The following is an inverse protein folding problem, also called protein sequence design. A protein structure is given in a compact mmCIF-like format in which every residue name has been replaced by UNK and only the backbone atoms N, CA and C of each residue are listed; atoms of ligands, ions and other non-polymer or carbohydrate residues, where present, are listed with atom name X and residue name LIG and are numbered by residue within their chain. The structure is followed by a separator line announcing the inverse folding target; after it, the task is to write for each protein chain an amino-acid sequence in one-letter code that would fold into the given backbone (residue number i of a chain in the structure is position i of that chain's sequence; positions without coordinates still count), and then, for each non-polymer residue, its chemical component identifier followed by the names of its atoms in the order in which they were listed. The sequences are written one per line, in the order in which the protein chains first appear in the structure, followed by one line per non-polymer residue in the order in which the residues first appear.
data_IF_586698873749
#
_entry.id   IF_586698873749
#
_cell.length_a   1.000
_cell.length_b   1.000
_cell.length_c   1.000
_cell.angle_alpha   90.00
_cell.angle_beta   90.00
_cell.angle_gamma   90.00
#
_symmetry.space_group_name_H-M   'P 1'
#
loop_
_entity.id
_entity.type
_entity.pdbx_description
1 polymer ?
#
# COMPACT_ATOMS: atom_id res chain seq x y z
N UNK A 1 9.48 -34.70 3.37
CA UNK A 1 9.63 -33.43 3.97
C UNK A 1 10.56 -32.36 3.00
N UNK A 2 10.25 -31.73 1.79
CA UNK A 2 11.34 -31.00 1.10
C UNK A 2 11.05 -29.46 1.06
N UNK A 3 9.47 -29.51 1.34
CA UNK A 3 8.84 -28.01 1.49
C UNK A 3 9.22 -26.78 2.14
N UNK A 4 9.52 -27.22 3.40
CA UNK A 4 10.36 -25.90 4.51
C UNK A 4 12.28 -25.23 3.60
N UNK A 5 12.39 -26.42 3.59
CA UNK A 5 13.82 -25.88 2.87
C UNK A 5 13.65 -24.84 2.01
N UNK A 6 13.17 -25.05 1.19
CA UNK A 6 12.81 -24.36 -0.12
C UNK A 6 12.12 -22.74 0.55
N UNK A 7 11.59 -22.82 1.22
CA UNK A 7 10.49 -22.03 1.45
C UNK A 7 11.68 -20.49 2.71
N UNK A 8 12.33 -21.65 3.17
CA UNK A 8 13.67 -20.46 4.07
C UNK A 8 14.57 -20.68 3.11
N UNK A 9 15.12 -21.01 2.15
CA UNK A 9 15.62 -20.25 0.96
C UNK A 9 15.79 -18.94 0.50
N UNK A 10 13.88 -19.46 0.08
CA UNK A 10 13.21 -18.30 -0.68
C UNK A 10 12.65 -16.98 0.04
N UNK A 11 12.80 -17.19 1.42
CA UNK A 11 13.16 -15.71 2.54
C UNK A 11 13.65 -15.62 2.81
N UNK A 12 15.22 -15.85 2.80
CA UNK A 12 16.34 -15.51 3.09
C UNK A 12 17.06 -14.62 2.13
N UNK A 13 16.36 -14.77 0.59
CA UNK A 13 17.18 -14.59 -0.70
C UNK A 13 16.27 -12.39 -0.76
N UNK A 14 14.93 -13.07 -1.26
CA UNK A 14 13.56 -11.80 -0.43
C UNK A 14 14.49 -10.63 0.81
N UNK A 15 14.89 -11.09 1.57
CA UNK A 15 15.48 -10.61 2.76
C UNK A 15 16.86 -9.95 2.61
N UNK A 16 17.93 -10.62 1.49
CA UNK A 16 19.14 -9.75 1.32
C UNK A 16 18.60 -9.55 0.52
N UNK A 17 17.97 -9.25 -0.70
CA UNK A 17 17.40 -8.34 -1.61
C UNK A 17 16.92 -7.15 -0.71
N UNK A 18 16.29 -7.53 -0.04
CA UNK A 18 15.30 -6.03 0.43
C UNK A 18 16.65 -5.32 1.40
N UNK A 19 17.73 -5.43 2.26
CA UNK A 19 18.80 -5.14 2.98
C UNK A 19 19.49 -4.76 1.60
N UNK A 20 20.33 -5.22 0.83
CA UNK A 20 20.83 -4.63 -0.06
C UNK A 20 20.26 -3.62 -0.67
N UNK A 21 19.12 -3.56 -0.92
CA UNK A 21 18.14 -1.98 -1.96
C UNK A 21 18.26 -1.54 -0.48
N UNK A 22 18.15 -1.29 0.29
CA UNK A 22 17.92 -0.30 1.58
C UNK A 22 19.57 0.09 2.02
N UNK A 23 20.41 -0.30 1.44
CA UNK A 23 21.42 -0.12 1.47
C UNK A 23 22.15 0.75 0.55
N UNK A 24 22.11 0.27 -0.54
CA UNK A 24 22.73 0.44 -2.06
C UNK A 24 21.96 1.00 -2.92
N UNK A 25 20.58 1.10 -2.81
CA UNK A 25 19.51 1.26 -3.33
C UNK A 25 19.25 0.13 -4.84
N UNK A 26 18.71 -0.18 -6.25
CA UNK A 26 18.38 -1.12 -6.70
C UNK A 26 19.33 -1.01 -7.77
N UNK A 27 20.16 -0.16 -8.15
CA UNK A 27 20.92 -0.12 -9.60
C UNK A 27 22.64 -0.55 -8.08
N UNK A 28 22.76 -0.48 -7.28
CA UNK A 28 23.62 -0.87 -6.35
C UNK A 28 23.70 -2.34 -6.06
N UNK A 29 22.06 -3.40 -6.59
CA UNK A 29 22.06 -4.40 -6.08
C UNK A 29 22.15 -5.66 -7.69
N UNK A 30 22.86 -6.06 -7.05
CA UNK A 30 23.07 -7.58 -8.19
C UNK A 30 22.48 -8.78 -7.09
N UNK A 31 22.18 -9.91 -8.28
CA UNK A 31 21.92 -11.25 -8.32
C UNK A 31 22.96 -11.65 -7.64
N UNK A 32 24.74 -11.55 -7.98
CA UNK A 32 25.23 -12.47 -7.25
C UNK A 32 25.86 -11.29 -5.52
N UNK A 33 25.42 -10.42 -5.90
CA UNK A 33 25.32 -9.65 -4.37
C UNK A 33 24.64 -10.29 -3.66
N UNK A 34 23.29 -10.93 -4.27
CA UNK A 34 21.90 -11.36 -3.34
C UNK A 34 22.27 -12.68 -2.70
N UNK A 35 22.86 -13.45 -3.94
CA UNK A 35 23.45 -14.73 -3.72
C UNK A 35 24.72 -15.02 -2.57
N UNK A 36 25.28 -14.23 -2.12
CA UNK A 36 26.48 -13.61 -1.44
C UNK A 36 26.12 -13.24 0.03
N UNK A 37 24.99 -12.54 -0.16
CA UNK A 37 24.34 -12.07 1.13
C UNK A 37 23.00 -13.18 1.52
N UNK A 38 22.48 -13.68 0.88
CA UNK A 38 21.47 -14.75 1.56
C UNK A 38 22.65 -16.27 1.52
N UNK A 39 23.64 -16.51 1.31
CA UNK A 39 23.98 -17.89 1.52
C UNK A 39 23.54 -18.88 0.65
N UNK A 40 22.65 -18.47 -0.28
CA UNK A 40 21.83 -19.37 -1.24
C UNK A 40 22.55 -19.63 -2.79
N UNK A 41 22.29 -20.93 -3.35
CA UNK A 41 23.32 -20.70 -4.98
C UNK A 41 22.89 -19.65 -5.65
N UNK A 42 23.37 -19.33 -6.75
CA UNK A 42 22.65 -18.66 -7.98
C UNK A 42 21.57 -19.14 -8.83
N UNK A 43 22.20 -20.52 -8.87
CA UNK A 43 21.01 -21.71 -9.58
C UNK A 43 19.67 -21.91 -8.86
N UNK A 44 19.39 -21.52 -7.77
CA UNK A 44 18.65 -22.09 -6.90
C UNK A 44 17.72 -20.65 -6.89
N UNK A 45 18.34 -19.48 -6.87
CA UNK A 45 17.72 -18.17 -7.12
C UNK A 45 17.14 -17.98 -8.79
N UNK A 46 18.03 -18.33 -9.69
CA UNK A 46 17.20 -18.27 -11.00
C UNK A 46 16.31 -18.95 -11.30
N UNK A 47 16.56 -20.35 -10.52
CA UNK A 47 15.10 -20.95 -10.63
C UNK A 47 13.99 -20.20 -10.18
N UNK A 48 13.49 -19.65 -9.12
CA UNK A 48 12.37 -18.99 -9.07
C UNK A 48 12.57 -17.63 -9.36
N UNK A 49 13.76 -16.78 -9.79
CA UNK A 49 13.51 -15.25 -10.16
C UNK A 49 14.17 -15.29 -11.72
N UNK A 50 13.76 -15.55 -12.83
CA UNK A 50 15.07 -15.04 -13.65
C UNK A 50 15.94 -14.16 -13.98
N UNK A 51 15.39 -13.07 -13.44
CA UNK A 51 15.97 -11.87 -13.49
C UNK A 51 15.98 -10.79 -12.24
N UNK A 52 16.84 -9.78 -11.91
CA UNK A 52 16.75 -8.77 -10.71
C UNK A 52 15.25 -8.38 -11.03
N UNK A 53 14.73 -8.18 -11.80
CA UNK A 53 13.43 -7.30 -11.24
C UNK A 53 12.39 -8.14 -10.78
N UNK A 54 12.46 -9.61 -11.42
CA UNK A 54 11.54 -10.36 -10.76
C UNK A 54 11.28 -10.26 -9.59
N UNK A 55 12.73 -10.59 -9.01
CA UNK A 55 12.92 -10.56 -7.58
C UNK A 55 12.52 -9.39 -6.59
N UNK A 56 12.75 -8.04 -7.11
CA UNK A 56 12.29 -6.92 -6.97
C UNK A 56 10.65 -6.71 -7.00
N UNK A 57 10.39 -7.23 -7.63
CA UNK A 57 8.94 -7.26 -7.29
C UNK A 57 8.06 -7.98 -6.70
N UNK A 58 8.86 -9.63 -6.12
CA UNK A 58 8.45 -10.23 -5.67
C UNK A 58 8.57 -9.87 -4.17
N UNK A 59 9.87 -9.21 -3.47
CA UNK A 59 10.33 -8.21 -2.68
C UNK A 59 9.53 -7.54 -2.39
N UNK A 60 8.90 -6.26 -2.88
CA UNK A 60 7.87 -5.76 -3.01
C UNK A 60 6.43 -6.15 -2.20
N UNK A 61 5.96 -6.89 -3.41
CA UNK A 61 4.74 -7.81 -2.98
C UNK A 61 5.05 -8.39 -1.25
N UNK A 62 5.56 -9.03 -1.08
CA UNK A 62 6.41 -9.60 0.40
C UNK A 62 6.27 -8.21 1.75
N UNK A 63 6.95 -6.90 1.13
CA UNK A 63 7.24 -5.97 2.22
C UNK A 63 5.91 -5.17 2.19
N UNK A 64 5.33 -5.08 1.04
CA UNK A 64 3.82 -4.49 1.59
C UNK A 64 2.52 -5.08 1.63
N UNK A 65 3.15 -6.38 1.79
CA UNK A 65 1.76 -7.44 2.20
C UNK A 65 0.83 -7.47 1.06
N UNK A 66 0.91 -7.12 -0.03
CA UNK A 66 0.08 -7.17 -1.07
C UNK A 66 -1.26 -8.18 -0.97
N UNK A 67 -0.25 -9.49 -0.88
CA UNK A 67 -1.01 -11.01 -0.86
C UNK A 67 -1.68 -11.14 0.48
N UNK A 68 -1.64 -10.45 1.49
CA UNK A 68 -1.89 -10.71 2.85
C UNK A 68 -2.60 -9.39 3.30
N UNK A 69 -3.62 -8.72 2.56
CA UNK A 69 -4.25 -7.71 2.98
C UNK A 69 -6.01 -7.62 3.44
N UNK A 70 -6.14 -7.49 4.53
CA UNK A 70 -7.81 -7.61 5.07
C UNK A 70 -8.69 -7.07 4.37
N UNK A 71 -9.49 -7.68 4.09
CA UNK A 71 -10.88 -7.13 3.86
C UNK A 71 -10.87 -5.84 5.02
N UNK A 72 -11.28 -4.42 4.45
CA UNK A 72 -11.59 -2.95 4.48
C UNK A 72 -13.37 -3.04 4.16
N UNK A 73 -13.78 -3.68 5.39
CA UNK A 73 -15.41 -3.72 5.30
C UNK A 73 -16.33 -3.67 6.66
N UNK A 74 -15.56 -2.58 7.48
CA UNK A 74 -16.04 -2.14 8.70
C UNK A 74 -17.77 -2.38 8.96
N UNK A 75 -17.67 -1.53 7.43
CA UNK A 75 -19.34 -0.84 7.92
C UNK A 75 -19.94 0.76 7.77
N UNK A 76 -18.30 1.28 7.90
CA UNK A 76 -17.88 2.33 7.76
C UNK A 76 -16.89 2.71 7.12
N UNK A 77 -17.60 3.57 5.85
CA UNK A 77 -16.90 4.03 4.36
C UNK A 77 -15.28 4.93 4.87
N UNK A 78 -15.30 5.66 5.86
CA UNK A 78 -14.48 6.69 6.28
C UNK A 78 -13.22 5.83 7.12
N UNK A 79 -13.55 4.83 7.72
CA UNK A 79 -12.85 4.47 9.01
C UNK A 79 -11.81 3.40 7.81
N UNK A 80 -12.37 2.77 6.61
CA UNK A 80 -12.09 1.78 5.87
C UNK A 80 -10.89 2.10 5.25
N UNK A 81 -11.40 3.44 4.16
CA UNK A 81 -10.76 4.06 3.53
C UNK A 81 -9.27 4.59 4.77
N UNK A 82 -8.90 4.92 5.88
CA UNK A 82 -7.81 5.15 6.96
C UNK A 82 -7.40 4.15 6.93
N UNK A 83 -7.88 2.81 7.03
CA UNK A 83 -7.48 1.03 7.37
C UNK A 83 -6.65 1.36 5.83
N UNK A 84 -6.98 1.27 5.09
CA UNK A 84 -6.59 1.06 3.13
C UNK A 84 -5.29 1.77 3.19
N UNK A 85 -5.22 3.25 3.86
CA UNK A 85 -4.17 3.94 3.77
C UNK A 85 -3.03 3.84 4.46
N UNK A 86 -3.22 3.76 5.97
CA UNK A 86 -2.58 3.06 6.95
C UNK A 86 -1.89 1.90 6.89
N UNK A 87 -2.36 0.54 6.09
CA UNK A 87 -1.95 -0.34 5.63
C UNK A 87 -0.85 -0.72 5.99
N UNK A 88 0.07 -1.25 6.58
CA UNK A 88 1.44 -1.38 6.79
C UNK A 88 1.79 -2.88 7.27
N UNK A 89 2.30 -4.35 7.02
CA UNK A 89 2.89 -5.06 7.80
C UNK A 89 3.44 -4.80 8.75
N UNK A 90 3.05 -4.79 10.13
CA UNK A 90 4.25 -4.41 11.08
C UNK A 90 5.11 -4.63 11.29
N UNK A 91 6.08 -5.68 10.76
CA UNK A 91 7.27 -6.18 10.79
C UNK A 91 8.03 -4.96 9.93
N UNK A 92 7.20 -4.79 8.72
CA UNK A 92 8.53 -4.35 7.86
C UNK A 92 8.32 -2.33 7.48
N UNK A 93 7.22 -2.11 8.68
CA UNK A 93 6.92 -0.28 8.28
C UNK A 93 8.20 0.57 7.75
N UNK A 94 8.94 0.17 9.06
CA UNK A 94 10.39 1.11 8.26
C UNK A 94 11.60 0.98 7.27
N UNK A 95 11.84 -0.20 7.18
CA UNK A 95 12.45 -1.01 5.80
C UNK A 95 11.29 -0.45 4.27
N UNK A 96 9.88 -0.54 4.80
CA UNK A 96 9.43 -0.43 3.65
C UNK A 96 9.20 1.28 3.08
N UNK A 97 9.63 2.02 3.85
CA UNK A 97 9.67 3.61 4.11
C UNK A 97 11.20 4.25 3.53
N UNK A 98 11.85 3.20 3.71
CA UNK A 98 13.60 3.32 3.14
C UNK A 98 13.86 2.89 1.91
N UNK A 99 13.05 1.71 1.08
CA UNK A 99 13.32 1.55 0.07
C UNK A 99 12.31 1.96 -1.29
N UNK A 100 11.21 2.52 -0.47
CA UNK A 100 9.90 3.11 -1.29
C UNK A 100 10.63 4.46 -2.60
N UNK A 101 11.58 5.51 -1.93
CA UNK A 101 12.36 6.13 -2.75
C UNK A 101 13.00 5.36 -3.98
N UNK A 102 13.49 4.33 -3.99
CA UNK A 102 14.47 3.44 -4.74
C UNK A 102 13.53 2.99 -6.19
N UNK A 103 12.16 2.16 -5.40
CA UNK A 103 11.19 1.83 -6.51
C UNK A 103 10.46 3.01 -7.30
N UNK A 104 10.38 4.30 -6.74
CA UNK A 104 9.54 4.94 -7.29
C UNK A 104 10.68 5.60 -8.44
N UNK A 105 12.01 5.75 -8.62
CA UNK A 105 12.97 6.57 -9.04
C UNK A 105 13.42 5.50 -10.19
N UNK A 106 13.27 3.80 -9.58
CA UNK A 106 13.83 3.08 -10.79
C UNK A 106 12.60 2.56 -12.22
N UNK A 107 11.05 2.74 -10.92
CA UNK A 107 9.92 2.89 -12.40
C UNK A 107 9.66 3.82 -13.46
N UNK A 108 10.80 4.95 -12.99
CA UNK A 108 10.45 6.16 -13.61
C UNK A 108 11.45 6.15 -14.92
N UNK A 109 12.77 5.10 -14.48
CA UNK A 109 13.56 5.09 -15.48
C UNK A 109 13.28 3.33 -16.35
N UNK A 110 12.70 2.77 -16.30
CA UNK A 110 12.25 1.43 -16.30
C UNK A 110 10.84 1.32 -16.36
N UNK A 111 10.22 1.20 -17.94
CA UNK A 111 8.57 1.48 -18.01
C UNK A 111 7.91 0.14 -17.71
N UNK A 112 8.59 -0.79 -18.13
CA UNK A 112 8.12 -2.10 -18.17
C UNK A 112 8.25 -2.78 -16.77
N UNK A 113 9.24 -2.39 -15.59
CA UNK A 113 9.28 -2.74 -14.51
C UNK A 113 8.23 -1.74 -13.78
N UNK A 114 8.10 -0.40 -14.19
CA UNK A 114 6.96 0.53 -13.65
C UNK A 114 5.79 -0.01 -13.85
N UNK A 115 5.33 -0.71 -15.09
CA UNK A 115 4.28 -0.90 -15.49
C UNK A 115 3.79 -2.42 -14.45
N UNK A 116 4.87 -3.43 -14.38
CA UNK A 116 4.42 -4.83 -13.12
C UNK A 116 4.74 -4.38 -12.05
N UNK A 117 5.24 -2.91 -11.18
CA UNK A 117 5.57 -2.44 -9.95
C UNK A 117 3.94 -1.81 -9.77
N UNK A 118 3.02 -1.06 -11.07
CA UNK A 118 1.95 -0.32 -10.73
C UNK A 118 0.79 -1.51 -10.40
N UNK A 119 0.82 -2.16 -11.31
CA UNK A 119 0.08 -3.14 -11.28
C UNK A 119 -0.15 -4.37 -10.19
N UNK A 120 1.26 -4.73 -9.60
CA UNK A 120 1.24 -5.81 -8.67
C UNK A 120 1.05 -5.21 -7.14
N UNK A 121 1.60 -3.78 -7.05
CA UNK A 121 2.12 -3.04 -5.92
C UNK A 121 1.10 -1.91 -5.21
N UNK A 122 1.04 -1.19 -6.39
CA UNK A 122 0.16 0.22 -6.22
C UNK A 122 -1.66 0.22 -6.50
N UNK A 123 -1.85 -1.21 -7.34
CA UNK A 123 -3.22 -0.91 -7.77
C UNK A 123 -4.31 -1.63 -6.83
N UNK A 124 -3.73 -2.56 -5.95
CA UNK A 124 -4.83 -3.25 -4.86
C UNK A 124 -5.24 -2.28 -3.94
N UNK A 125 -4.45 -1.23 -3.16
CA UNK A 125 -5.09 0.10 -2.37
C UNK A 125 -5.87 1.03 -3.13
N UNK A 126 -5.34 0.71 -4.73
CA UNK A 126 -6.53 1.91 -5.41
C UNK A 126 -7.54 1.05 -5.83
N UNK A 127 -7.45 -0.01 -5.91
CA UNK A 127 -9.21 -0.60 -5.85
C UNK A 127 -9.63 -0.80 -4.53
N UNK A 128 -9.25 -1.06 -3.62
CA UNK A 128 -10.11 -0.81 -2.66
C UNK A 128 -11.09 0.52 -2.31
N UNK A 129 -9.90 1.58 -2.62
CA UNK A 129 -10.43 2.78 -1.85
C UNK A 129 -11.28 3.56 -3.27
N UNK A 130 -11.14 3.11 -4.16
CA UNK A 130 -11.73 3.01 -5.54
C UNK A 130 -13.50 2.19 -5.35
N UNK A 131 -13.68 1.16 -4.63
CA UNK A 131 -14.56 0.58 -3.96
C UNK A 131 -15.32 1.59 -2.70
N UNK A 132 -14.59 1.82 -1.94
CA UNK A 132 -14.85 2.63 -0.81
C UNK A 132 -15.63 3.37 -1.00
N UNK A 133 -15.14 4.45 -2.49
CA UNK A 133 -16.06 5.85 -2.39
C UNK A 133 -17.11 5.55 -3.44
N UNK A 134 -17.10 4.11 -4.52
CA UNK A 134 -18.04 3.89 -4.69
C UNK A 134 -19.46 3.88 -3.70
N UNK A 135 -18.81 2.69 -2.68
CA UNK A 135 -19.99 2.63 -1.44
C UNK A 135 -20.51 3.67 -0.81
N UNK A 136 -19.67 4.91 -0.55
CA UNK A 136 -20.08 6.06 0.04
C UNK A 136 -20.95 6.75 -0.86
N UNK A 137 -20.76 6.79 -2.24
CA UNK A 137 -21.82 7.52 -2.96
C UNK A 137 -23.09 6.26 -3.06
N UNK A 138 -23.15 5.72 -3.22
CA UNK A 138 -24.48 4.58 -3.30
C UNK A 138 -24.93 4.82 -1.43
N UNK A 139 -24.24 4.85 -0.51
CA UNK A 139 -24.55 5.06 1.10
C UNK A 139 -25.25 6.42 0.80
N UNK A 140 -24.96 7.61 0.19
CA UNK A 140 -25.00 9.18 0.52
C UNK A 140 -24.15 9.81 1.52
N UNK A 141 -22.97 9.10 1.70
CA UNK A 141 -21.91 9.83 2.15
C UNK A 141 -20.89 10.74 1.49
N UNK A 142 -20.96 10.58 0.51
CA UNK A 142 -19.66 11.32 -0.46
C UNK A 142 -20.91 11.78 -1.95
N UNK A 143 -20.35 12.78 -2.67
CA UNK A 143 -21.05 13.55 -3.78
C UNK A 143 -20.93 12.50 -4.82
N UNK A 144 -22.21 12.44 -5.42
CA UNK A 144 -22.21 11.19 -6.49
C UNK A 144 -21.59 11.68 -7.67
N UNK A 145 -21.08 12.94 -7.78
CA UNK A 145 -20.61 13.80 -8.88
C UNK A 145 -18.37 13.61 -8.46
N UNK A 146 -18.42 13.02 -7.64
CA UNK A 146 -17.10 12.88 -7.54
C UNK A 146 -16.48 12.10 -8.73
N UNK A 147 -15.31 12.33 -9.05
CA UNK A 147 -13.93 12.39 -9.71
C UNK A 147 -13.30 11.45 -9.27
N UNK A 148 -13.51 9.93 -9.48
CA UNK A 148 -13.38 8.78 -8.54
C UNK A 148 -11.25 9.19 -8.71
N UNK A 149 -11.02 9.39 -10.17
CA UNK A 149 -9.38 9.54 -10.30
C UNK A 149 -8.89 10.39 -9.90
N UNK A 150 -9.16 11.68 -10.08
CA UNK A 150 -8.78 12.89 -9.51
C UNK A 150 -8.80 12.28 -7.80
N UNK A 151 -9.97 12.20 -6.95
CA UNK A 151 -10.06 11.62 -5.82
C UNK A 151 -8.80 10.22 -5.59
N UNK A 152 -8.42 9.23 -5.73
CA UNK A 152 -7.52 8.60 -6.14
C UNK A 152 -6.24 9.31 -5.70
N UNK A 153 -5.99 10.45 -6.65
CA UNK A 153 -4.18 11.11 -6.77
C UNK A 153 -4.73 12.08 -5.40
N UNK A 154 -5.50 12.69 -4.41
CA UNK A 154 -5.92 13.29 -3.53
C UNK A 154 -5.67 12.54 -2.73
N UNK A 155 -5.90 11.15 -2.80
CA UNK A 155 -5.79 10.52 -1.25
C UNK A 155 -4.33 10.02 -1.37
N UNK A 156 -3.67 9.78 -2.58
CA UNK A 156 -2.87 8.71 -2.56
C UNK A 156 -1.26 9.69 -2.73
N UNK A 157 -1.29 10.58 -3.48
CA UNK A 157 -0.32 11.81 -3.36
C UNK A 157 0.40 12.13 -2.19
N UNK A 158 -0.66 12.91 -1.09
CA UNK A 158 0.28 12.96 0.42
C UNK A 158 0.69 12.32 0.80
N UNK A 159 0.50 10.73 0.73
CA UNK A 159 1.13 9.25 1.39
C UNK A 159 1.99 9.29 0.78
N UNK A 160 2.52 9.12 -1.06
CA UNK A 160 3.43 9.48 -1.43
C UNK A 160 4.78 10.52 -1.20
N UNK A 161 4.27 11.77 -1.39
CA UNK A 161 4.99 12.64 -0.91
C UNK A 161 5.78 12.92 0.22
N UNK A 162 5.07 12.31 1.30
CA UNK A 162 5.69 12.10 2.69
C UNK A 162 6.13 10.88 2.76
N UNK A 163 6.08 10.23 2.33
CA UNK A 163 7.17 8.41 2.64
C UNK A 163 8.70 9.12 1.44
N UNK A 164 8.35 9.74 0.13
CA UNK A 164 9.41 9.85 -0.66
C UNK A 164 10.38 10.71 -0.07
N UNK A 165 9.40 11.72 -0.06
CA UNK A 165 10.38 13.48 0.06
C UNK A 165 10.55 13.77 1.35
N UNK A 166 9.48 13.96 2.32
CA UNK A 166 9.53 14.34 3.92
C UNK A 166 10.61 13.30 4.90
N UNK A 167 10.54 12.13 4.59
CA UNK A 167 11.63 11.38 5.37
C UNK A 167 11.50 11.17 7.04
N UNK A 168 10.10 11.91 7.07
CA UNK A 168 9.80 11.58 8.70
C UNK A 168 9.16 10.37 8.80
N UNK A 169 10.30 9.84 9.36
CA UNK A 169 10.48 7.94 10.20
C UNK A 169 9.62 7.89 11.44
N UNK A 170 9.65 9.30 11.75
CA UNK A 170 9.02 9.35 13.49
C UNK A 170 7.36 9.79 13.20
N UNK A 171 6.56 9.92 12.29
CA UNK A 171 5.26 10.09 12.62
C UNK A 171 4.41 9.21 12.04
N UNK A 172 3.51 8.69 13.03
CA UNK A 172 2.46 7.87 12.60
C UNK A 172 1.83 7.53 11.58
N UNK A 173 2.27 6.90 10.70
CA UNK A 173 1.01 6.53 9.36
C UNK A 173 0.21 6.72 9.70
N UNK A 174 -0.81 6.27 10.58
CA UNK A 174 -2.52 6.29 11.21
C UNK A 174 -2.79 7.63 11.15
N UNK A 175 -2.03 8.86 11.83
CA UNK A 175 -2.35 10.05 11.51
C UNK A 175 -1.94 10.83 10.12
N UNK A 176 -1.37 10.46 9.39
CA UNK A 176 -1.09 10.90 8.20
C UNK A 176 -2.61 10.67 7.08
N UNK A 177 -2.48 9.40 7.54
CA UNK A 177 -3.91 8.38 7.09
C UNK A 177 -5.35 9.14 7.28
N UNK A 178 -5.42 9.34 8.50
CA UNK A 178 -6.93 10.18 9.23
C UNK A 178 -6.57 11.92 8.34
N UNK A 179 -5.87 12.47 8.50
CA UNK A 179 -5.88 13.60 8.15
C UNK A 179 -6.03 13.75 6.75
N UNK A 180 -5.72 12.81 5.72
CA UNK A 180 -5.80 13.23 4.51
C UNK A 180 -7.13 12.82 4.23
N UNK A 181 -7.65 11.57 5.12
CA UNK A 181 -9.08 11.29 5.01
C UNK A 181 -9.90 12.39 5.41
N UNK A 182 -9.59 12.91 6.50
CA UNK A 182 -10.38 14.15 7.00
C UNK A 182 -10.71 15.08 6.10
N UNK A 183 -9.40 15.28 5.16
CA UNK A 183 -9.15 16.62 4.06
C UNK A 183 -10.21 16.31 3.55
N UNK A 184 -10.27 14.99 2.89
CA UNK A 184 -10.75 14.26 1.74
C UNK A 184 -12.55 14.59 2.21
N UNK A 185 -12.56 14.18 3.12
CA UNK A 185 -14.50 14.19 3.42
C UNK A 185 -14.59 15.50 3.98
N UNK A 186 -14.06 16.17 4.47
CA UNK A 186 -14.32 17.95 4.34
C UNK A 186 -14.48 18.32 3.08
N UNK A 187 -13.71 18.02 1.77
CA UNK A 187 -14.36 18.33 0.58
C UNK A 187 -15.42 17.73 -0.17
N UNK A 188 -15.50 16.92 0.33
CA UNK A 188 -16.77 15.88 -0.62
C UNK A 188 -17.70 15.34 -0.25
N UNK A 189 -17.06 14.46 1.39
CA UNK A 189 -18.25 14.60 2.64
C UNK A 189 -20.09 15.13 2.44
N UNK A 190 -21.01 14.54 2.21
CA UNK A 190 -22.64 15.11 2.17
C UNK A 190 -22.37 14.90 4.11
N UNK A 191 -23.26 16.46 4.47
CA UNK A 191 -23.40 16.25 5.78
C UNK A 191 -24.46 14.87 5.49
N UNK A 192 -24.65 14.06 6.44
CA UNK A 192 -25.59 13.58 6.98
C UNK A 192 -26.93 13.99 7.46
N UNK A 193 -28.23 14.18 6.96
CA UNK A 193 -29.77 14.83 7.13
C UNK A 193 -29.81 13.96 8.41
N UNK A 194 -29.21 14.29 9.76
CA UNK A 194 -29.53 14.24 11.08
C UNK A 194 -31.25 13.59 10.75
N UNK A 195 -31.38 12.09 11.45
CA UNK A 195 -32.78 11.80 11.27
C UNK A 195 -33.81 12.93 11.95
N UNK A 196 -34.49 13.15 11.64
CA UNK A 196 -35.37 14.06 12.46
C UNK A 196 -36.43 13.59 13.33
N UNK A 197 -36.35 12.91 14.18
CA UNK A 197 -37.10 11.93 15.06
C UNK A 197 -37.89 13.09 15.63
N UNK A 198 -39.05 12.89 14.48
CA UNK A 198 -40.84 13.46 15.13
C UNK A 198 -41.11 13.03 16.54
N UNK A 199 -41.20 14.21 17.26
CA UNK A 199 -41.39 13.79 18.85
C UNK A 199 -42.95 13.03 18.31
N UNK A 200 -42.79 11.69 18.97
CA UNK A 200 -44.63 11.60 19.27
C UNK A 200 -45.02 12.42 20.20
N UNK A 201 -46.04 12.90 19.08
CA UNK A 201 -47.23 13.56 20.21
C UNK A 201 -47.80 13.05 21.05
N UNK A 202 -47.67 13.23 22.14
CA UNK A 202 -48.65 12.38 23.17
C UNK A 202 -50.21 13.15 23.24
N UNK A 203 -50.91 12.36 22.79
CA UNK A 203 -52.41 13.47 23.36
C UNK A 203 -53.17 12.12 23.87
N UNK A 204 -52.95 13.50 25.18
CA UNK A 204 -54.04 12.90 26.45
C UNK A 204 -54.99 12.34 26.42
N UNK A 205 -55.77 12.02 27.39
CA UNK A 205 -56.92 11.62 27.58
C UNK A 205 -56.82 11.11 29.06
#
# INVERSE_FOLDING_TARGET
MPRTRSASAHRKVLYAALELVAERGIDGTSMDAVARKSGVSKATIYKHWPDKDALLLEMMAEVTGVHARPAFDSGNTRADMVAVLSYRPLENAEMQARIGRHFVSYSASNPEFGHAWRNLVMEPPRRELRHLMKLGIKKGELNPELDIDLSLSLLLGPMLYWHVFLRKTSENPLSLAEGVVDAFWRAFGLKTRASKRRPVSAKGA
#
